data_IF_892449529066
#
_entry.id   IF_892449529066
#
_cell.length_a   1.000
_cell.length_b   1.000
_cell.length_c   1.000
_cell.angle_alpha   90.00
_cell.angle_beta   90.00
_cell.angle_gamma   90.00
#
_symmetry.space_group_name_H-M   'P 1'
#
loop_
_entity.id
_entity.type
_entity.pdbx_description
1 polymer ?
#
# COMPACT_ATOMS: atom_id res chain seq x y z
N UNK A 1 -6.73 12.64 -19.85
CA UNK A 1 -8.40 12.94 -20.15
C UNK A 1 -8.85 11.02 -19.73
N UNK A 2 -7.92 10.08 -20.31
CA UNK A 2 -8.30 8.49 -19.84
C UNK A 2 -8.92 7.90 -18.74
N UNK A 3 -8.26 8.57 -17.96
CA UNK A 3 -8.55 8.33 -16.13
C UNK A 3 -10.21 8.15 -15.92
N UNK A 4 -10.70 9.65 -16.44
CA UNK A 4 -12.35 9.58 -16.34
C UNK A 4 -12.96 8.87 -16.52
N UNK A 5 -13.44 8.50 -17.70
CA UNK A 5 -14.35 7.09 -18.29
C UNK A 5 -13.86 5.67 -17.80
N UNK A 6 -12.70 5.46 -17.36
CA UNK A 6 -12.02 4.32 -16.33
C UNK A 6 -12.68 4.24 -15.09
N UNK A 7 -12.96 5.58 -14.54
CA UNK A 7 -13.38 5.04 -13.31
C UNK A 7 -14.83 5.59 -13.39
N UNK A 8 -15.47 5.83 -14.38
CA UNK A 8 -17.31 5.96 -14.26
C UNK A 8 -17.21 4.65 -14.79
N UNK A 9 -16.53 3.64 -15.74
CA UNK A 9 -16.86 2.21 -15.60
C UNK A 9 -17.02 1.27 -14.85
N UNK A 10 -15.57 1.67 -13.89
CA UNK A 10 -15.16 0.85 -12.72
C UNK A 10 -16.96 1.20 -11.76
N UNK A 11 -16.66 2.29 -11.64
CA UNK A 11 -18.25 2.96 -10.64
C UNK A 11 -19.28 2.28 -10.95
N UNK A 12 -19.81 1.68 -12.08
CA UNK A 12 -20.58 1.31 -12.71
C UNK A 12 -20.82 -0.71 -12.35
N UNK A 13 -19.44 -0.54 -12.25
CA UNK A 13 -19.12 -2.58 -12.25
C UNK A 13 -19.65 -2.48 -10.72
N UNK A 14 -19.10 -1.47 -10.19
CA UNK A 14 -19.19 -1.42 -8.47
C UNK A 14 -20.77 -1.62 -8.03
N UNK A 15 -21.07 -0.90 -8.31
CA UNK A 15 -22.59 -0.20 -8.10
C UNK A 15 -23.45 -1.42 -8.69
N UNK A 16 -23.35 -1.92 -9.65
CA UNK A 16 -23.91 -2.90 -10.25
C UNK A 16 -23.54 -4.39 -9.35
N UNK A 17 -22.94 -4.92 -9.03
CA UNK A 17 -22.24 -6.02 -8.47
C UNK A 17 -22.63 -5.93 -7.11
N UNK A 18 -22.80 -4.36 -6.70
CA UNK A 18 -23.16 -4.05 -5.04
C UNK A 18 -24.62 -4.32 -5.54
N UNK A 19 -25.00 -3.48 -5.95
CA UNK A 19 -26.94 -3.73 -6.42
C UNK A 19 -27.01 -5.25 -6.46
N UNK A 20 -26.53 -5.73 -7.08
CA UNK A 20 -27.18 -7.21 -7.52
C UNK A 20 -26.76 -8.10 -6.49
N UNK A 21 -25.68 -8.49 -5.40
CA UNK A 21 -24.94 -8.86 -4.76
C UNK A 21 -26.01 -8.43 -3.28
N UNK A 22 -26.23 -7.24 -3.09
CA UNK A 22 -27.16 -6.38 -1.95
C UNK A 22 -26.18 -6.29 -1.13
N UNK A 23 -24.85 -6.31 -0.83
CA UNK A 23 -23.64 -5.51 0.23
C UNK A 23 -22.19 -5.38 -0.85
N UNK A 24 -21.55 -4.67 -1.08
CA UNK A 24 -20.04 -4.24 -0.75
C UNK A 24 -19.20 -5.28 -0.23
N UNK A 25 -19.73 -6.31 0.49
CA UNK A 25 -18.46 -7.06 1.58
C UNK A 25 -18.98 -8.40 0.17
N UNK A 26 -20.05 -8.65 0.02
CA UNK A 26 -20.58 -9.76 -1.13
C UNK A 26 -20.22 -9.52 -2.13
N UNK A 27 -20.04 -8.36 -2.85
CA UNK A 27 -19.49 -8.23 -4.42
C UNK A 27 -17.96 -8.25 -4.46
N UNK A 28 -17.45 -7.95 -3.44
CA UNK A 28 -15.90 -7.63 -3.40
C UNK A 28 -15.55 -9.78 -3.07
N UNK A 29 -16.09 -10.43 -3.17
CA UNK A 29 -16.07 -11.97 -3.25
C UNK A 29 -15.21 -12.22 -4.53
N UNK A 30 -16.14 -11.81 -5.82
CA UNK A 30 -16.46 -11.87 -7.18
C UNK A 30 -15.12 -11.88 -7.93
N UNK A 31 -14.50 -13.10 -8.28
CA UNK A 31 -12.99 -13.30 -9.16
C UNK A 31 -12.85 -11.58 -9.89
N UNK A 32 -13.63 -11.09 -10.40
CA UNK A 32 -14.06 -10.10 -10.80
C UNK A 32 -12.74 -9.41 -10.49
N UNK A 33 -12.91 -8.79 -9.21
CA UNK A 33 -12.12 -7.50 -8.53
C UNK A 33 -10.64 -8.08 -8.02
N UNK A 34 -10.49 -9.64 -8.28
CA UNK A 34 -8.79 -9.88 -8.22
C UNK A 34 -8.42 -9.43 -9.56
N UNK A 35 -9.25 -10.02 -10.71
CA UNK A 35 -8.92 -9.61 -12.24
C UNK A 35 -8.32 -8.51 -12.14
N UNK A 36 -9.53 -7.68 -11.79
CA UNK A 36 -9.26 -5.98 -11.85
C UNK A 36 -7.72 -5.30 -11.09
N UNK A 37 -7.82 -5.84 -9.63
CA UNK A 37 -6.70 -5.39 -8.85
C UNK A 37 -5.60 -5.65 -9.71
N UNK A 38 -5.46 -7.12 -10.10
CA UNK A 38 -4.20 -7.55 -10.78
C UNK A 38 -3.68 -6.70 -12.24
N UNK A 39 -4.55 -6.29 -12.83
CA UNK A 39 -4.53 -5.70 -13.98
C UNK A 39 -3.84 -4.17 -13.95
N UNK A 40 -4.29 -3.73 -13.29
CA UNK A 40 -4.07 -2.59 -12.57
C UNK A 40 -3.12 -2.80 -12.00
N UNK A 41 -2.15 -3.45 -10.61
CA UNK A 41 -1.04 -3.39 -10.30
C UNK A 41 -0.26 -3.57 -10.97
N UNK A 42 -0.38 -4.26 -12.09
CA UNK A 42 0.50 -4.50 -13.36
C UNK A 42 0.70 -3.33 -14.09
N UNK A 43 0.06 -1.89 -14.47
CA UNK A 43 0.12 -1.35 -14.78
C UNK A 43 1.34 -0.49 -13.78
N UNK A 44 1.07 -0.83 -12.71
CA UNK A 44 2.98 0.43 -11.86
C UNK A 44 3.95 -0.30 -12.09
N UNK A 45 3.51 -1.47 -12.75
CA UNK A 45 5.25 -2.05 -13.19
C UNK A 45 5.53 -1.80 -15.07
N UNK A 46 4.59 -1.35 -15.47
CA UNK A 46 4.80 -0.93 -17.21
C UNK A 46 6.22 0.13 -16.60
N UNK A 47 7.12 -0.25 -18.01
CA UNK A 47 7.45 1.24 -18.27
C UNK A 47 7.53 2.73 -17.89
N UNK A 48 6.59 2.15 -18.91
CA UNK A 48 5.79 3.94 -19.34
C UNK A 48 5.21 4.47 -18.26
N UNK A 49 5.60 5.71 -17.86
CA UNK A 49 5.37 6.66 -16.78
C UNK A 49 3.56 6.89 -16.71
N UNK A 50 3.07 6.86 -17.81
CA UNK A 50 1.41 7.17 -17.69
C UNK A 50 0.79 5.88 -17.61
N UNK A 51 1.19 5.00 -17.81
CA UNK A 51 1.03 3.45 -17.56
C UNK A 51 1.05 3.80 -15.71
N UNK A 52 1.63 3.74 -15.33
CA UNK A 52 1.99 4.03 -13.69
C UNK A 52 1.12 4.95 -12.93
N UNK A 53 1.14 6.18 -14.15
CA UNK A 53 -0.17 6.89 -13.63
C UNK A 53 -1.11 6.69 -13.64
N UNK A 54 -1.62 5.91 -14.64
CA UNK A 54 -2.99 5.11 -14.68
C UNK A 54 -3.05 4.24 -13.60
N UNK A 55 -2.23 3.28 -13.07
CA UNK A 55 -2.10 2.69 -12.28
C UNK A 55 -2.14 3.15 -10.65
N UNK A 56 -1.99 4.04 -10.78
CA UNK A 56 -2.29 4.81 -9.15
C UNK A 56 -3.61 5.34 -8.97
N UNK A 57 -4.24 6.34 -10.58
CA UNK A 57 -5.35 6.47 -9.72
C UNK A 57 -6.22 5.64 -9.70
N UNK A 58 -6.22 4.45 -10.29
CA UNK A 58 -7.17 3.31 -10.56
C UNK A 58 -7.10 2.41 -8.98
N UNK A 59 -5.85 2.25 -8.51
CA UNK A 59 -5.31 1.66 -7.59
C UNK A 59 -6.27 2.51 -6.50
N UNK A 60 -6.22 3.76 -6.32
CA UNK A 60 -6.77 4.60 -5.27
C UNK A 60 -8.40 4.72 -5.26
N UNK A 61 -8.70 4.67 -6.63
CA UNK A 61 -10.59 4.89 -6.71
C UNK A 61 -11.03 3.42 -6.17
N UNK A 62 -10.41 2.52 -6.47
CA UNK A 62 -10.65 0.51 -5.70
C UNK A 62 -10.77 0.94 -4.46
N UNK A 63 -9.34 1.09 -3.68
CA UNK A 63 -9.42 0.84 -2.35
C UNK A 63 -10.61 1.85 -1.75
N UNK A 64 -10.54 2.92 -1.76
CA UNK A 64 -11.50 3.90 -1.48
C UNK A 64 -12.74 3.49 -1.54
N UNK A 65 -13.72 2.60 -2.27
CA UNK A 65 -14.95 2.08 -2.40
C UNK A 65 -15.17 1.04 -2.33
N UNK A 66 -13.87 -0.21 -1.94
CA UNK A 66 -14.20 -1.58 -1.36
C UNK A 66 -14.70 -1.78 0.10
N UNK A 67 -14.23 -2.73 0.29
CA UNK A 67 -14.28 -3.05 2.10
C UNK A 67 -13.41 -3.10 2.30
N UNK A 68 -13.46 -3.40 3.50
CA UNK A 68 -12.06 -3.01 4.73
C UNK A 68 -11.73 -4.27 4.25
N UNK A 69 -12.33 -5.30 4.67
CA UNK A 69 -11.83 -6.65 4.21
C UNK A 69 -11.19 -7.39 3.10
N UNK A 70 -12.30 -6.48 1.99
CA UNK A 70 -11.00 -6.77 0.68
C UNK A 70 -9.81 -6.11 0.59
N UNK A 71 -9.81 -4.47 1.05
CA UNK A 71 -8.80 -4.00 1.41
C UNK A 71 -7.47 -4.65 2.40
N UNK A 72 -7.77 -5.29 3.75
CA UNK A 72 -6.57 -5.95 4.38
C UNK A 72 -6.37 -6.98 3.63
N UNK A 73 -7.03 -7.69 2.67
CA UNK A 73 -6.35 -8.95 1.86
C UNK A 73 -5.37 -8.43 0.79
N UNK A 74 -5.57 -7.28 0.15
CA UNK A 74 -4.64 -6.56 -0.77
C UNK A 74 -3.70 -5.45 -0.20
N UNK A 75 -3.68 -4.86 1.09
CA UNK A 75 -2.79 -4.34 1.38
C UNK A 75 -1.59 -3.79 0.75
N UNK A 76 -0.66 -5.27 1.26
CA UNK A 76 0.32 -5.39 0.81
C UNK A 76 1.12 -5.27 -0.67
N UNK A 77 0.11 -5.91 -1.38
CA UNK A 77 0.57 -6.23 -3.20
C UNK A 77 0.36 -4.53 -3.53
N UNK A 78 -1.06 -3.85 -3.01
CA UNK A 78 -0.78 -2.34 -3.37
C UNK A 78 0.63 -1.50 -2.91
N UNK A 79 1.04 -1.65 -1.86
CA UNK A 79 1.82 -1.01 -1.10
C UNK A 79 3.18 -1.15 -2.15
N UNK A 80 3.29 -2.67 -2.42
CA UNK A 80 4.55 -3.10 -3.15
C UNK A 80 4.44 -2.16 -4.76
N UNK A 81 2.87 -2.44 -5.07
CA UNK A 81 3.10 -1.43 -6.47
C UNK A 81 3.89 0.04 -6.27
N UNK A 82 3.13 0.99 -5.27
CA UNK A 82 3.06 1.83 -5.24
C UNK A 82 4.54 2.37 -4.68
N UNK A 83 5.40 1.42 -3.96
CA UNK A 83 7.09 1.98 -3.92
C UNK A 83 7.97 1.40 -4.87
N UNK A 84 7.13 0.72 -5.66
CA UNK A 84 7.79 0.38 -7.34
C UNK A 84 7.83 1.60 -7.80
N UNK A 85 6.49 2.25 -8.02
CA UNK A 85 6.00 3.63 -9.09
C UNK A 85 7.19 4.44 -8.27
N UNK A 86 7.64 4.17 -6.84
CA UNK A 86 8.40 5.56 -6.82
C UNK A 86 9.90 5.55 -6.91
N UNK A 87 10.08 4.16 -7.03
CA UNK A 87 11.56 3.57 -7.03
C UNK A 87 12.00 4.06 -8.39
N UNK A 88 11.24 3.23 -9.00
CA UNK A 88 11.53 3.23 -10.60
C UNK A 88 11.36 4.65 -11.23
N UNK A 89 10.34 5.90 -10.64
CA UNK A 89 10.84 6.88 -11.88
C UNK A 89 11.17 8.44 -10.75
N UNK A 90 12.50 7.48 -9.66
CA UNK A 90 12.94 8.64 -8.75
C UNK A 90 14.70 8.83 -9.31
N UNK A 91 14.19 10.61 -9.89
CA UNK A 91 15.37 11.13 -10.60
C UNK A 91 14.43 11.24 -11.99
N UNK A 92 13.68 10.79 -12.19
CA UNK A 92 12.50 11.23 -13.77
C UNK A 92 12.10 12.79 -13.18
N UNK A 93 11.36 13.53 -14.48
CA UNK A 93 10.64 14.62 -14.60
C UNK A 93 9.23 14.39 -13.58
N UNK A 94 8.83 12.59 -13.83
CA UNK A 94 7.44 12.61 -13.61
C UNK A 94 6.86 12.60 -12.15
N UNK A 95 7.30 13.79 -11.32
CA UNK A 95 7.36 14.35 -9.67
C UNK A 95 5.81 13.80 -9.63
N UNK A 96 5.02 14.58 -10.36
CA UNK A 96 3.34 14.15 -9.73
C UNK A 96 3.12 12.78 -10.10
N UNK A 97 3.75 11.93 -10.36
CA UNK A 97 3.23 10.15 -10.11
C UNK A 97 3.56 9.68 -9.18
N UNK A 98 4.52 10.32 -8.78
CA UNK A 98 5.37 10.13 -7.57
C UNK A 98 4.58 10.58 -5.87
N UNK A 99 4.25 11.85 -6.58
CA UNK A 99 3.62 12.30 -5.01
C UNK A 99 2.09 11.60 -5.05
N UNK A 100 1.41 11.10 -6.49
CA UNK A 100 0.24 10.17 -6.34
C UNK A 100 0.45 9.33 -5.64
N UNK A 101 1.90 8.67 -5.49
CA UNK A 101 2.02 7.16 -5.30
C UNK A 101 2.20 7.29 -3.52
N UNK A 102 2.80 8.53 -3.38
CA UNK A 102 3.10 9.04 -1.56
C UNK A 102 1.75 9.04 -1.18
N UNK A 103 0.88 9.85 -1.59
CA UNK A 103 -0.56 10.42 -1.03
C UNK A 103 -1.41 8.96 -1.20
N UNK A 104 -1.65 8.20 -2.01
CA UNK A 104 -2.34 6.76 -1.96
C UNK A 104 -1.58 5.83 -0.88
N UNK A 105 -0.45 5.54 -0.55
CA UNK A 105 -0.07 5.03 0.53
C UNK A 105 -0.12 5.15 1.42
N UNK A 106 -0.29 6.72 1.76
CA UNK A 106 -0.95 7.54 3.14
C UNK A 106 -2.03 7.54 3.48
N UNK A 107 -2.69 8.02 2.39
CA UNK A 107 -4.48 7.29 2.48
C UNK A 107 -4.91 6.09 2.82
N UNK A 108 -4.43 5.41 2.15
CA UNK A 108 -4.53 3.86 2.41
C UNK A 108 -4.16 3.06 3.70
N UNK A 109 -3.04 3.64 4.31
CA UNK A 109 -2.33 3.37 5.56
C UNK A 109 -3.37 4.15 6.87
N UNK A 110 -3.65 5.04 6.41
CA UNK A 110 -4.60 6.27 7.25
C UNK A 110 -5.94 5.39 7.19
N UNK A 111 -6.68 4.83 5.97
CA UNK A 111 -7.80 3.67 6.41
C UNK A 111 -7.77 2.51 7.00
N UNK A 112 -6.81 1.91 6.83
CA UNK A 112 -6.58 1.00 7.25
C UNK A 112 -6.06 0.76 8.38
N UNK A 113 -5.34 1.92 9.09
CA UNK A 113 -4.91 1.99 10.48
C UNK A 113 -5.95 2.79 11.39
N UNK A 114 -6.96 3.06 11.43
CA UNK A 114 -8.02 3.32 12.44
C UNK A 114 -8.44 2.10 13.26
N UNK A 115 -8.76 2.66 14.37
CA UNK A 115 -9.10 1.30 15.11
C UNK A 115 -10.34 0.73 14.95
N UNK A 116 -10.35 -0.22 14.98
CA UNK A 116 -11.56 -0.89 14.55
C UNK A 116 -12.57 -1.59 16.03
N UNK A 117 -13.45 -1.68 15.80
CA UNK A 117 -14.44 -1.77 17.49
C UNK A 117 -14.02 -3.52 17.75
N UNK A 118 -14.33 -3.87 18.77
CA UNK A 118 -13.71 -5.16 19.46
C UNK A 118 -15.05 -6.31 18.96
N UNK A 119 -16.47 -5.62 18.55
CA UNK A 119 -17.44 -6.59 18.03
C UNK A 119 -17.15 -6.96 16.64
N UNK A 120 -16.18 -7.05 15.51
CA UNK A 120 -15.42 -7.11 14.75
C UNK A 120 -14.11 -8.18 14.83
N UNK A 121 -14.62 -9.27 15.86
CA UNK A 121 -13.08 -9.99 15.71
C UNK A 121 -12.21 -10.43 14.30
N UNK A 122 -13.05 -10.63 13.11
CA UNK A 122 -12.82 -11.40 12.07
C UNK A 122 -11.76 -10.49 11.61
N UNK A 123 -12.33 -8.85 11.53
CA UNK A 123 -12.04 -7.75 10.72
C UNK A 123 -10.78 -6.68 11.33
N UNK A 124 -10.68 -7.26 13.07
CA UNK A 124 -9.41 -6.83 14.05
C UNK A 124 -8.20 -7.83 13.34
N UNK A 125 -8.60 -9.09 13.76
CA UNK A 125 -7.64 -10.20 13.10
C UNK A 125 -6.84 -10.00 11.45
N UNK A 126 -8.01 -9.62 10.54
CA UNK A 126 -7.57 -9.47 9.32
C UNK A 126 -6.39 -8.29 9.37
N UNK A 127 -6.90 -7.01 10.28
CA UNK A 127 -6.37 -5.62 10.12
C UNK A 127 -5.33 -5.60 10.80
N UNK A 128 -4.58 -6.45 12.04
CA UNK A 128 -3.53 -6.91 12.98
C UNK A 128 -2.61 -7.88 11.97
N UNK A 129 -3.38 -8.99 10.94
CA UNK A 129 -2.09 -9.51 9.59
C UNK A 129 -1.71 -8.58 8.98
N UNK A 130 -2.85 -7.80 8.44
CA UNK A 130 -2.12 -6.91 7.26
C UNK A 130 -1.28 -5.79 7.26
N UNK A 131 -1.30 -5.35 8.45
CA UNK A 131 -0.94 -4.29 9.11
C UNK A 131 0.83 -4.74 9.34
N UNK A 132 0.65 -5.46 9.92
CA UNK A 132 1.90 -6.42 10.48
C UNK A 132 2.85 -6.83 9.29
N UNK A 133 2.22 -7.20 8.43
CA UNK A 133 2.98 -7.25 6.48
C UNK A 133 3.39 -5.81 6.27
N UNK A 134 2.66 -5.06 6.28
CA UNK A 134 2.73 -3.86 5.89
C UNK A 134 4.11 -2.80 6.64
N UNK A 135 4.09 -3.01 7.90
CA UNK A 135 5.08 -2.25 9.03
C UNK A 135 6.45 -3.23 8.73
N UNK A 136 6.25 -4.90 8.42
CA UNK A 136 7.50 -5.25 8.44
C UNK A 136 8.25 -4.98 6.55
N UNK A 137 7.45 -4.36 5.41
CA UNK A 137 7.95 -4.03 4.65
C UNK A 137 8.80 -2.81 4.76
N UNK A 138 7.94 -1.55 5.63
CA UNK A 138 8.10 -0.30 5.68
C UNK A 138 9.45 -0.47 6.52
N UNK A 139 9.77 -1.41 6.91
CA UNK A 139 11.01 -1.29 8.28
C UNK A 139 12.26 -1.79 7.31
N UNK A 140 11.86 -2.77 6.74
CA UNK A 140 12.88 -3.19 5.24
C UNK A 140 13.59 -2.38 4.75
N UNK A 141 12.47 -1.57 4.07
CA UNK A 141 12.60 -0.30 2.97
C UNK A 141 13.58 1.12 4.07
N UNK A 142 13.42 0.99 4.78
CA UNK A 142 14.61 2.05 5.77
C UNK A 142 16.19 1.82 5.65
N UNK A 143 16.32 0.82 5.13
CA UNK A 143 18.08 0.28 4.57
C UNK A 143 18.23 0.51 2.62
N UNK A 144 17.10 0.68 2.00
CA UNK A 144 16.67 0.99 0.68
C UNK A 144 17.72 1.58 0.24
N UNK A 145 18.35 1.68 -0.67
CA UNK A 145 19.55 2.77 -1.13
C UNK A 145 18.83 3.68 -1.83
N UNK A 146 17.65 4.21 -2.44
CA UNK A 146 16.62 4.48 -2.63
C UNK A 146 16.22 5.43 -1.57
N UNK A 147 17.20 7.37 -1.57
CA UNK A 147 16.57 8.41 -0.59
C UNK A 147 14.75 8.72 -0.37
N UNK A 148 14.17 8.43 -1.84
CA UNK A 148 12.88 8.72 -2.03
C UNK A 148 12.10 8.21 -1.56
N UNK A 149 12.36 6.60 -1.31
CA UNK A 149 11.43 5.25 -1.09
C UNK A 149 11.73 5.28 0.63
N UNK A 150 13.56 5.41 1.21
CA UNK A 150 13.88 5.55 2.37
C UNK A 150 12.54 6.70 3.23
N UNK A 151 12.95 7.48 2.93
CA UNK A 151 12.09 8.93 3.45
C UNK A 151 10.61 8.48 3.77
N UNK A 152 9.68 8.04 2.48
CA UNK A 152 8.84 7.65 2.72
C UNK A 152 8.37 6.44 3.63
N UNK A 153 9.04 5.29 3.74
CA UNK A 153 8.94 4.81 4.61
C UNK A 153 9.09 4.94 5.54
N UNK A 154 9.88 5.88 6.15
CA UNK A 154 9.98 6.66 7.62
C UNK A 154 8.78 7.16 8.14
N UNK A 155 7.87 7.94 6.84
CA UNK A 155 6.94 8.92 7.22
C UNK A 155 5.59 7.96 7.09
N UNK A 156 5.68 6.93 6.15
CA UNK A 156 4.29 5.88 6.85
C UNK A 156 3.82 5.15 7.97
N UNK A 157 5.51 5.11 8.44
CA UNK A 157 5.43 4.42 9.94
C UNK A 157 4.92 5.31 10.98
N UNK A 158 5.46 6.50 10.52
CA UNK A 158 4.96 7.78 11.54
C UNK A 158 3.39 8.10 11.77
N UNK A 159 2.80 8.30 10.17
CA UNK A 159 1.69 7.80 9.91
C UNK A 159 0.29 6.77 10.41
N UNK A 160 1.35 5.45 10.57
CA UNK A 160 0.65 4.74 11.06
C UNK A 160 0.79 5.22 12.81
N UNK A 161 1.50 5.14 13.04
CA UNK A 161 1.89 5.28 14.92
C UNK A 161 0.81 6.32 15.18
N UNK A 162 0.38 7.51 14.27
CA UNK A 162 -0.64 8.65 14.44
C UNK A 162 -1.67 7.85 14.72
N UNK A 163 -2.19 7.27 13.62
CA UNK A 163 -3.62 6.99 13.45
C UNK A 163 -4.16 5.63 14.01
N UNK A 164 -3.37 5.12 14.71
CA UNK A 164 -3.49 3.87 15.58
C UNK A 164 -3.68 4.41 16.85
N UNK A 165 -2.85 5.65 17.38
CA UNK A 165 -2.98 6.73 18.60
C UNK A 165 -2.25 5.59 19.05
N UNK A 166 -0.67 5.25 18.61
CA UNK A 166 0.39 4.88 19.45
C UNK A 166 1.83 5.04 19.16
N UNK A 167 2.53 4.79 19.89
CA UNK A 167 3.91 5.01 19.62
C UNK A 167 4.57 4.59 18.33
N UNK A 168 5.71 5.24 17.75
CA UNK A 168 6.27 4.55 16.67
C UNK A 168 6.65 3.16 16.97
N UNK A 169 7.70 3.52 18.10
CA UNK A 169 8.03 2.30 19.08
C UNK A 169 7.24 1.07 19.25
N UNK A 170 5.92 1.23 19.08
CA UNK A 170 5.27 0.34 20.22
C UNK A 170 4.89 -0.30 18.40
N UNK A 171 4.98 0.41 17.23
CA UNK A 171 5.00 -0.29 15.68
C UNK A 171 5.81 -1.56 15.52
N UNK A 172 6.93 -0.95 15.80
CA UNK A 172 8.23 -1.26 15.51
C UNK A 172 8.60 -2.59 16.00
N UNK A 173 8.08 -2.47 17.97
CA UNK A 173 8.90 -3.71 18.56
C UNK A 173 8.75 -4.74 18.31
N UNK A 174 7.38 -5.29 17.47
CA UNK A 174 6.88 -6.82 17.35
C UNK A 174 8.18 -7.17 16.43
N UNK A 175 9.05 -6.56 15.74
CA UNK A 175 9.68 -6.72 14.33
C UNK A 175 11.49 -6.68 14.79
N UNK A 176 11.32 -6.65 16.24
CA UNK A 176 12.64 -5.60 15.91
C UNK A 176 13.90 -7.18 16.34
N UNK A 177 13.85 -8.01 16.27
CA UNK A 177 14.88 -9.29 15.22
C UNK A 177 14.89 -8.55 14.07
N UNK A 178 14.28 -8.24 13.05
CA UNK A 178 14.24 -8.30 11.94
C UNK A 178 15.37 -6.87 11.69
N UNK A 179 15.54 -5.99 12.59
CA UNK A 179 16.02 -4.79 12.56
C UNK A 179 17.48 -5.11 13.25
N UNK A 180 17.37 -5.90 13.97
CA UNK A 180 18.98 -6.38 14.18
C UNK A 180 19.54 -7.11 13.34
N UNK A 181 19.15 -7.45 12.12
CA UNK A 181 19.89 -8.37 11.40
C UNK A 181 20.19 -7.42 10.15
N UNK A 182 19.54 -6.09 9.84
CA UNK A 182 19.82 -5.57 8.84
C UNK A 182 20.85 -4.43 8.90
N UNK A 183 21.11 -4.56 9.94
CA UNK A 183 22.61 -3.28 10.89
C UNK A 183 23.46 -4.23 10.93
N UNK A 184 24.37 -3.67 9.86
CA UNK A 184 25.47 -4.69 9.53
C UNK A 184 26.44 -4.80 10.81
N UNK A 185 26.25 -4.65 12.63
CA UNK A 185 27.32 -4.59 12.99
C UNK A 185 27.77 -5.46 13.75
N UNK A 186 27.64 -6.89 13.21
CA UNK A 186 28.29 -8.24 14.15
C UNK A 186 29.11 -8.99 13.07
N UNK A 187 29.27 -8.77 11.84
CA UNK A 187 29.56 -10.06 10.96
C UNK A 187 30.62 -9.42 9.83
N UNK A 188 30.00 -8.35 9.44
CA UNK A 188 30.73 -8.03 7.79
C UNK A 188 31.16 -6.72 7.98
N UNK A 189 32.74 -6.20 7.34
CA UNK A 189 33.03 -5.39 7.28
C UNK A 189 32.77 -4.34 6.21
N UNK A 190 32.28 -3.16 6.51
CA UNK A 190 31.25 -2.16 5.35
C UNK A 190 31.89 -1.87 4.69
N UNK A 191 33.21 -1.97 4.52
CA UNK A 191 34.43 -1.27 3.49
C UNK A 191 33.39 -2.66 1.92
N UNK A 192 32.84 -3.50 2.11
CA UNK A 192 32.34 -4.09 0.84
C UNK A 192 31.03 -3.97 -0.10
N UNK A 193 30.51 -2.76 0.83
CA UNK A 193 29.42 -1.82 0.07
C UNK A 193 29.23 -0.87 -0.87
N UNK A 194 28.51 -1.46 -2.36
CA UNK A 194 28.90 -0.16 -3.31
C UNK A 194 28.07 1.43 -2.64
N UNK A 195 28.86 2.19 -2.80
CA UNK A 195 28.24 4.22 -2.36
C UNK A 195 27.42 4.49 -2.84
#
# INVERSE_FOLDING_TARGET
ELCKPCQFVLRVIIETTTSVLGSIDRACQLPLYEYILERVCALCYERAWFSKYGGCVTVRYLFERMSLRWLFNHQFIILKAMLYVMMDLSGDLSSGVIEMAKDNMETMIKICGLSLTPSQKDLVDLQQKSMGEVVQELLRQITSSNTAVREQAMYLLEVYAKTANCTVTDVIRPHKEMLEDMVPFKKQKLFQQPI
#
